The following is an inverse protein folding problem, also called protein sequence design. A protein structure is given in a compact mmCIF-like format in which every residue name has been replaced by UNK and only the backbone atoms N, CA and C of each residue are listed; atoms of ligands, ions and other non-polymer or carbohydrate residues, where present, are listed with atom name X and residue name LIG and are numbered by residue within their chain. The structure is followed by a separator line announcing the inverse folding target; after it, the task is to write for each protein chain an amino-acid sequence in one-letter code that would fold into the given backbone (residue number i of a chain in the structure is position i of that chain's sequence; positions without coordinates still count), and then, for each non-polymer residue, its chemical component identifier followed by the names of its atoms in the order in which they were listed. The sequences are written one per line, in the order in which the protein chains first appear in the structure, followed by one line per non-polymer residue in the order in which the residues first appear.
data_IF_212209205423
#
_entry.id   IF_212209205423
#
_cell.length_a   1.000
_cell.length_b   1.000
_cell.length_c   1.000
_cell.angle_alpha   90.00
_cell.angle_beta   90.00
_cell.angle_gamma   90.00
#
_symmetry.space_group_name_H-M   'P 1'
#
loop_
_entity.id
_entity.type
_entity.pdbx_description
1 polymer ?
#
# COMPACT_ATOMS: atom_id res chain seq x y z
N UNK A 1 -6.63 -16.09 9.12
CA UNK A 1 -6.82 -15.66 7.36
C UNK A 1 -5.96 -16.57 6.10
N UNK A 2 -6.23 -16.87 5.17
CA UNK A 2 -5.72 -17.77 3.94
C UNK A 2 -5.82 -16.59 2.98
N UNK A 3 -4.40 -16.86 2.35
CA UNK A 3 -4.23 -15.68 1.30
C UNK A 3 -2.96 -16.36 0.45
N UNK A 4 -2.57 -15.89 -1.11
CA UNK A 4 -1.70 -16.17 -1.61
C UNK A 4 -0.53 -16.34 -1.15
N UNK A 5 0.12 -15.33 -0.29
CA UNK A 5 1.39 -15.97 0.50
C UNK A 5 1.74 -17.60 0.98
N UNK A 6 0.84 -17.78 1.78
CA UNK A 6 0.29 -19.12 1.79
C UNK A 6 0.35 -20.37 1.21
N UNK A 7 0.01 -19.74 -0.05
CA UNK A 7 -0.10 -20.93 -0.95
C UNK A 7 1.32 -21.04 -1.66
N UNK A 8 1.52 -19.98 -1.67
CA UNK A 8 3.15 -19.32 -2.47
C UNK A 8 4.46 -20.41 -1.40
N UNK A 9 4.67 -20.43 0.16
CA UNK A 9 5.08 -20.93 0.99
C UNK A 9 4.79 -22.21 0.71
N UNK A 10 3.46 -22.99 0.23
CA UNK A 10 2.93 -23.87 0.07
C UNK A 10 3.69 -24.69 -0.67
N UNK A 11 4.00 -24.05 -2.21
CA UNK A 11 4.35 -24.69 -3.38
C UNK A 11 5.93 -24.42 -3.29
N UNK A 12 6.87 -23.74 -2.99
CA UNK A 12 7.82 -23.95 -2.29
C UNK A 12 8.65 -24.80 -1.28
N UNK A 13 7.80 -25.00 -0.42
CA UNK A 13 7.98 -26.36 0.14
C UNK A 13 7.60 -27.56 -0.02
N UNK A 14 6.18 -27.99 -0.86
CA UNK A 14 6.00 -28.92 -1.70
C UNK A 14 7.16 -29.13 -3.10
N UNK A 15 7.71 -28.20 -3.47
CA UNK A 15 8.60 -28.44 -4.67
C UNK A 15 7.76 -28.05 -5.95
N UNK A 16 6.69 -27.44 -5.98
CA UNK A 16 5.87 -27.15 -7.00
C UNK A 16 6.81 -25.98 -7.91
N UNK A 17 7.57 -25.01 -6.96
CA UNK A 17 8.01 -23.76 -7.12
C UNK A 17 9.03 -23.82 -6.74
N UNK A 18 10.71 -23.37 -6.67
CA UNK A 18 11.76 -23.66 -6.37
C UNK A 18 12.04 -22.25 -5.25
N UNK A 19 11.17 -21.16 -5.38
CA UNK A 19 10.94 -20.44 -4.21
C UNK A 19 9.89 -19.54 -4.21
N UNK A 20 9.65 -18.61 -3.16
CA UNK A 20 7.99 -18.02 -3.25
C UNK A 20 7.90 -17.08 -3.94
N UNK A 21 8.87 -16.34 -4.44
CA UNK A 21 8.86 -15.63 -5.77
C UNK A 21 8.47 -16.00 -6.90
N UNK A 22 9.19 -17.34 -7.39
CA UNK A 22 8.80 -17.98 -7.93
C UNK A 22 7.34 -18.80 -8.40
N UNK A 23 6.85 -18.92 -7.22
CA UNK A 23 5.08 -19.06 -6.65
C UNK A 23 3.95 -18.15 -7.46
N UNK A 24 4.53 -16.71 -7.26
CA UNK A 24 4.02 -15.92 -7.63
C UNK A 24 3.91 -15.43 -9.45
N UNK A 25 5.65 -15.64 -9.65
CA UNK A 25 5.33 -15.75 -11.31
C UNK A 25 5.30 -16.18 -12.02
N UNK A 26 4.72 -18.18 -11.52
CA UNK A 26 4.65 -18.95 -12.42
C UNK A 26 2.86 -19.58 -12.23
N UNK A 27 2.17 -19.01 -11.19
CA UNK A 27 0.95 -19.36 -10.85
C UNK A 27 0.07 -18.71 -9.90
N UNK A 28 0.24 -17.65 -9.49
CA UNK A 28 -0.59 -17.01 -8.20
C UNK A 28 -0.61 -15.13 -8.53
N UNK A 29 0.09 -14.52 -9.53
CA UNK A 29 -0.44 -13.59 -9.62
C UNK A 29 -1.39 -13.12 -10.78
N UNK A 30 -1.44 -12.09 -11.04
CA UNK A 30 -2.70 -11.24 -12.15
C UNK A 30 -2.51 -11.90 -13.59
N UNK A 31 -3.14 -12.92 -13.97
CA UNK A 31 -3.14 -13.46 -15.40
C UNK A 31 -2.63 -14.97 -14.77
N UNK A 32 -2.04 -15.68 -13.78
CA UNK A 32 -1.23 -16.59 -13.81
C UNK A 32 -2.52 -17.69 -13.34
N UNK A 33 -2.21 -19.31 -13.77
CA UNK A 33 -3.30 -20.59 -13.86
C UNK A 33 -4.43 -20.33 -12.45
N UNK A 34 -3.46 -19.80 -11.52
CA UNK A 34 -4.37 -20.20 -10.06
C UNK A 34 -4.97 -18.99 -9.43
N UNK A 35 -4.60 -17.74 -10.18
CA UNK A 35 -5.07 -16.49 -9.97
C UNK A 35 -6.87 -16.52 -9.90
N UNK A 36 -7.05 -16.25 -8.81
CA UNK A 36 -8.63 -15.73 -8.62
C UNK A 36 -8.59 -14.15 -8.60
N UNK A 37 -9.71 -13.73 -9.66
CA UNK A 37 -10.08 -12.40 -8.92
C UNK A 37 -10.92 -12.46 -7.54
N UNK A 38 -10.29 -11.68 -6.28
CA UNK A 38 -11.20 -11.54 -5.11
C UNK A 38 -12.10 -10.66 -5.66
N UNK A 39 -13.18 -10.27 -4.93
CA UNK A 39 -14.13 -9.37 -5.35
C UNK A 39 -13.54 -8.56 -3.98
N UNK A 40 -13.58 -7.56 -4.09
CA UNK A 40 -12.96 -6.12 -3.87
C UNK A 40 -14.46 -4.82 -3.49
N UNK A 41 -13.85 -4.28 -2.22
CA UNK A 41 -14.68 -3.00 -1.95
C UNK A 41 -14.00 -2.25 -3.27
N UNK A 42 -15.04 -1.48 -3.03
CA UNK A 42 -14.57 0.12 -4.23
C UNK A 42 -13.98 0.79 -3.47
N UNK A 43 -12.81 1.45 -3.71
CA UNK A 43 -12.55 2.40 -3.14
C UNK A 43 -13.47 3.80 -2.27
N UNK A 44 -14.33 3.92 -2.71
CA UNK A 44 -15.15 4.86 -2.08
C UNK A 44 -15.81 4.18 -0.83
N UNK A 45 -16.34 2.78 -1.00
CA UNK A 45 -17.03 2.26 0.18
C UNK A 45 -15.94 1.83 1.38
N UNK A 46 -14.71 1.68 0.20
CA UNK A 46 -13.68 1.82 1.71
C UNK A 46 -13.78 2.80 2.37
N UNK A 47 -13.51 3.89 2.25
CA UNK A 47 -12.88 5.21 2.94
C UNK A 47 -14.18 5.18 3.58
N UNK A 48 -15.65 5.33 3.03
CA UNK A 48 -16.58 5.83 3.69
C UNK A 48 -16.72 4.98 4.96
N UNK A 49 -16.42 3.87 4.77
CA UNK A 49 -16.24 2.60 5.95
C UNK A 49 -15.28 3.03 7.26
N UNK A 50 -14.14 3.75 6.59
CA UNK A 50 -13.35 3.69 7.55
C UNK A 50 -13.75 4.99 7.73
N UNK A 51 -14.08 5.93 7.70
CA UNK A 51 -14.68 7.27 8.25
C UNK A 51 -16.00 7.53 8.96
N UNK A 52 -16.86 6.10 8.69
CA UNK A 52 -17.81 5.76 9.66
C UNK A 52 -17.68 5.33 11.32
N UNK A 53 -16.22 4.76 10.90
CA UNK A 53 -15.28 4.17 12.15
C UNK A 53 -14.65 5.08 12.66
N UNK A 54 -14.94 6.50 12.30
CA UNK A 54 -13.79 7.85 12.89
C UNK A 54 -12.61 7.65 12.41
N UNK A 55 -12.15 6.97 11.74
CA UNK A 55 -10.88 6.28 11.29
C UNK A 55 -10.14 7.66 10.70
N UNK A 56 -8.84 7.37 9.92
CA UNK A 56 -8.46 8.31 8.86
C UNK A 56 -8.07 7.28 7.22
N UNK A 57 -8.87 7.62 6.58
CA UNK A 57 -8.59 6.86 5.22
C UNK A 57 -7.02 7.44 4.28
N UNK A 58 -6.32 6.22 4.38
CA UNK A 58 -5.03 6.32 3.64
C UNK A 58 -4.25 5.49 2.62
N UNK A 59 -4.08 6.24 1.04
CA UNK A 59 -3.63 5.39 0.39
C UNK A 59 -2.11 4.70 0.46
N UNK A 60 -2.34 3.59 1.10
CA UNK A 60 -0.99 2.78 1.00
C UNK A 60 0.20 2.92 0.04
N UNK A 61 0.99 2.43 -0.04
CA UNK A 61 2.15 2.31 -1.04
C UNK A 61 1.84 2.81 -2.41
N UNK A 62 1.64 3.58 -3.14
CA UNK A 62 0.46 4.16 -4.34
C UNK A 62 1.65 3.22 -5.50
N UNK A 63 2.67 2.98 -5.65
CA UNK A 63 3.83 2.37 -6.74
C UNK A 63 2.74 1.09 -7.10
N UNK A 64 1.98 0.35 -6.33
CA UNK A 64 1.74 -0.83 -6.37
C UNK A 64 0.20 -0.77 -7.60
N UNK A 65 -0.24 0.70 -7.65
CA UNK A 65 -1.07 0.86 -8.85
C UNK A 65 -0.94 0.80 -10.08
N UNK A 66 0.74 0.88 -10.45
CA UNK A 66 1.47 0.68 -11.75
C UNK A 66 0.45 2.03 -12.52
N UNK A 67 -0.13 2.63 -12.22
CA UNK A 67 -0.94 4.22 -12.67
C UNK A 67 1.11 5.13 -12.72
N UNK A 68 0.83 5.57 -14.48
CA UNK A 68 1.98 6.73 -14.49
C UNK A 68 0.98 8.24 -13.29
N UNK A 69 2.31 9.04 -12.94
CA UNK A 69 1.92 10.27 -12.20
C UNK A 69 0.75 10.77 -12.88
N UNK A 70 0.58 10.90 -14.08
CA UNK A 70 -1.32 11.65 -14.06
C UNK A 70 -2.14 10.69 -13.95
N UNK A 71 -2.30 9.76 -14.03
CA UNK A 71 -3.62 9.30 -13.64
C UNK A 71 -3.40 8.47 -12.02
N UNK A 72 -2.56 8.43 -11.57
CA UNK A 72 -2.35 8.53 -9.70
C UNK A 72 -2.87 9.58 -9.31
N UNK A 73 -2.54 10.90 -10.24
CA UNK A 73 -3.17 12.53 -9.19
C UNK A 73 -4.53 12.28 -9.53
N UNK A 74 -5.29 11.71 -10.83
CA UNK A 74 -6.21 12.12 -11.77
C UNK A 74 -7.18 10.98 -9.98
N UNK A 75 -6.91 9.42 -9.90
CA UNK A 75 -6.97 8.70 -9.21
C UNK A 75 -7.07 9.72 -7.35
N UNK A 76 -6.00 10.08 -7.16
CA UNK A 76 -6.21 10.87 -5.28
C UNK A 76 -6.91 12.02 -5.81
N UNK A 77 -6.88 12.84 -6.67
CA UNK A 77 -8.48 13.64 -7.01
C UNK A 77 -9.81 12.91 -6.80
N UNK A 78 -9.45 12.10 -6.99
CA UNK A 78 -11.36 11.08 -7.25
C UNK A 78 -11.39 10.99 -5.70
N UNK A 79 -10.16 9.99 -5.45
CA UNK A 79 -10.24 9.22 -3.89
C UNK A 79 -10.56 10.89 -2.77
N UNK A 80 -10.34 11.70 -2.89
CA UNK A 80 -9.84 13.27 -2.17
C UNK A 80 -11.57 13.69 -1.94
N UNK A 81 -12.47 13.30 -2.95
CA UNK A 81 -13.47 13.60 -3.04
C UNK A 81 -14.59 12.92 -2.28
N UNK A 82 -13.95 11.73 -2.38
CA UNK A 82 -14.92 10.78 -1.34
C UNK A 82 -14.25 11.00 0.42
N UNK A 83 -13.57 11.65 0.24
CA UNK A 83 -13.09 12.22 1.87
C UNK A 83 -11.98 11.35 1.97
N UNK A 84 -10.65 10.47 1.29
CA UNK A 84 -9.46 10.70 1.57
C UNK A 84 -8.71 11.67 2.25
N UNK A 85 -7.83 11.18 3.35
CA UNK A 85 -6.78 11.75 4.09
C UNK A 85 -5.73 11.77 3.89
N UNK A 86 -4.97 10.60 3.86
CA UNK A 86 -3.64 10.86 3.88
C UNK A 86 -2.89 9.77 2.76
N UNK A 87 -1.72 9.59 2.69
CA UNK A 87 -1.05 9.08 1.27
C UNK A 87 0.47 8.76 1.84
N UNK A 88 0.74 7.17 1.87
CA UNK A 88 1.77 6.80 2.22
C UNK A 88 2.88 7.74 1.60
N UNK A 89 4.19 8.49 1.58
CA UNK A 89 4.93 9.04 1.36
C UNK A 89 5.58 8.36 1.00
N UNK A 90 6.24 7.46 2.77
CA UNK A 90 7.76 6.49 3.09
C UNK A 90 7.08 5.76 3.02
N UNK A 91 7.86 5.20 1.72
CA UNK A 91 7.79 2.82 1.81
C UNK A 91 9.59 3.13 1.71
N UNK A 92 9.38 1.23 1.84
CA UNK A 92 10.90 0.68 1.46
C UNK A 92 11.13 0.78 0.65
N UNK A 93 10.12 0.91 -0.57
CA UNK A 93 10.36 0.23 -2.07
C UNK A 93 10.17 2.09 -3.07
N UNK A 94 9.41 2.80 -2.51
CA UNK A 94 9.67 4.57 -3.46
C UNK A 94 11.16 4.80 -3.58
N UNK A 95 11.09 5.26 -4.95
CA UNK A 95 12.20 5.97 -5.13
C UNK A 95 12.11 6.98 -4.77
N UNK A 96 13.26 7.92 -4.90
CA UNK A 96 13.49 9.32 -4.67
C UNK A 96 12.48 10.40 -5.49
N UNK A 97 12.08 9.40 -6.76
CA UNK A 97 11.41 10.66 -7.66
C UNK A 97 9.41 10.21 -7.07
N UNK A 98 9.44 9.20 -6.37
CA UNK A 98 8.18 9.00 -5.69
C UNK A 98 7.85 9.62 -4.78
N UNK A 99 8.58 9.42 -3.73
CA UNK A 99 8.81 10.29 -3.17
C UNK A 99 8.31 11.70 -2.93
N UNK A 100 9.21 12.15 -4.18
CA UNK A 100 8.83 14.15 -4.31
C UNK A 100 7.35 14.13 -4.39
N UNK A 101 7.19 12.61 -5.62
CA UNK A 101 5.81 13.08 -6.21
C UNK A 101 4.35 13.22 -4.95
N UNK A 102 4.37 12.22 -4.35
CA UNK A 102 4.12 12.01 -3.21
C UNK A 102 3.75 12.84 -2.14
N UNK A 103 4.52 13.39 -2.08
CA UNK A 103 4.49 14.80 -1.24
C UNK A 103 4.08 16.27 -2.11
N UNK A 104 4.31 16.40 -3.32
CA UNK A 104 3.58 16.76 -4.17
C UNK A 104 2.21 16.85 -4.10
N UNK A 105 1.94 15.48 -4.50
CA UNK A 105 0.05 15.21 -4.27
C UNK A 105 -0.32 15.44 -2.56
N UNK A 106 0.44 14.97 -1.51
CA UNK A 106 0.10 15.45 -0.59
C UNK A 106 -0.27 16.81 -0.34
N UNK A 107 0.88 17.91 -0.66
CA UNK A 107 0.35 19.30 -0.41
C UNK A 107 -0.72 19.59 -0.96
N UNK A 108 -0.55 19.51 -2.69
CA UNK A 108 -1.80 19.73 -3.60
C UNK A 108 -3.26 19.27 -2.88
N UNK A 109 -3.17 18.45 -2.51
CA UNK A 109 -4.58 17.82 -2.17
C UNK A 109 -4.76 17.83 -0.77
N UNK A 110 -4.23 18.57 -0.04
CA UNK A 110 -4.53 18.97 1.62
C UNK A 110 -4.21 17.06 2.51
N UNK A 111 -3.42 16.36 2.04
CA UNK A 111 -3.56 14.79 2.60
C UNK A 111 -2.03 14.75 3.84
N UNK A 112 -2.41 14.27 4.88
CA UNK A 112 -1.62 13.95 5.86
C UNK A 112 -0.64 12.47 5.16
N UNK A 113 0.60 13.11 5.16
CA UNK A 113 1.89 12.53 5.34
C UNK A 113 1.93 11.05 6.11
N UNK A 114 2.35 9.75 5.65
CA UNK A 114 2.02 8.83 6.20
C UNK A 114 3.45 7.90 5.90
N UNK A 115 3.91 7.49 6.81
CA UNK A 115 5.06 6.25 6.51
C UNK A 115 5.05 4.69 6.74
N UNK A 116 5.54 3.58 6.47
CA UNK A 116 5.32 2.68 6.63
C UNK A 116 6.17 1.24 6.34
N UNK A 117 6.94 0.96 6.90
CA UNK A 117 7.82 -0.17 6.58
C UNK A 117 7.44 -1.46 5.92
N UNK A 118 6.00 -1.73 6.01
CA UNK A 118 5.22 -2.90 5.17
C UNK A 118 5.47 -4.41 5.59
N UNK A 119 6.27 -3.99 7.10
CA UNK A 119 7.12 -5.55 7.55
C UNK A 119 6.55 -6.96 7.50
N UNK A 120 6.85 -8.00 6.81
CA UNK A 120 6.51 -9.27 6.76
C UNK A 120 7.22 -10.28 7.65
N UNK A 121 8.28 -9.99 8.13
CA UNK A 121 9.59 -11.19 9.21
C UNK A 121 9.86 -11.78 7.65
N UNK A 122 9.56 -13.10 8.05
CA UNK A 122 10.62 -14.13 7.04
C UNK A 122 10.03 -14.13 5.90
N UNK A 123 8.88 -13.47 5.56
CA UNK A 123 8.06 -13.12 4.08
C UNK A 123 8.72 -12.29 3.25
N UNK A 124 9.59 -10.94 3.62
CA UNK A 124 10.16 -10.10 3.24
C UNK A 124 11.48 -10.04 4.00
N UNK A 125 12.12 -10.74 4.02
CA UNK A 125 13.43 -10.97 4.34
C UNK A 125 14.33 -9.36 4.86
N UNK A 126 13.97 -8.61 3.39
CA UNK A 126 14.95 -7.94 3.12
C UNK A 126 14.21 -5.97 3.72
N UNK A 127 13.28 -6.43 4.24
CA UNK A 127 12.49 -5.24 4.68
C UNK A 127 12.76 -5.63 6.88
N UNK A 128 13.36 -4.40 7.10
CA UNK A 128 12.99 -4.09 8.51
C UNK A 128 11.74 -3.41 9.09
N UNK A 129 11.50 -3.98 10.04
CA UNK A 129 10.50 -2.81 10.94
C UNK A 129 10.90 -1.76 11.31
N UNK A 130 9.88 -0.50 11.25
CA UNK A 130 10.29 0.53 10.81
C UNK A 130 10.88 1.17 10.31
N UNK A 131 10.93 2.55 10.07
CA UNK A 131 11.03 3.48 9.12
C UNK A 131 11.93 4.88 9.87
N UNK A 132 13.03 4.95 9.20
CA UNK A 132 13.64 6.51 9.98
C UNK A 132 13.00 7.83 8.83
N UNK A 133 11.97 8.33 9.17
CA UNK A 133 11.10 9.55 8.49
C UNK A 133 11.68 10.46 9.69
N UNK A 134 11.79 12.21 8.78
CA UNK A 134 11.29 13.34 10.17
C UNK A 134 10.34 13.47 10.68
N UNK A 135 10.31 13.10 12.12
CA UNK A 135 9.09 13.49 12.83
C UNK A 135 8.12 14.98 12.29
N UNK A 136 8.84 15.77 12.04
CA UNK A 136 7.90 17.19 11.74
C UNK A 136 6.94 16.78 10.17
N UNK A 137 7.13 15.77 9.76
CA UNK A 137 6.95 15.46 7.96
C UNK A 137 5.39 14.61 8.68
N UNK A 138 5.52 13.81 9.75
CA UNK A 138 4.80 12.93 10.44
C UNK A 138 3.66 13.44 11.70
N UNK A 139 4.48 13.87 12.23
CA UNK A 139 3.45 14.68 13.40
C UNK A 139 1.91 15.16 13.43
N UNK A 140 1.56 16.14 11.62
CA UNK A 140 0.00 16.00 11.56
C UNK A 140 -0.83 14.84 11.80
N UNK A 141 -0.18 13.77 10.98
CA UNK A 141 -0.59 12.50 11.06
C UNK A 141 -0.94 11.95 12.54
N UNK A 142 0.30 12.05 13.23
CA UNK A 142 0.44 11.14 14.63
C UNK A 142 -0.39 12.12 15.84
N UNK A 143 -0.55 13.35 15.23
CA UNK A 143 -1.55 14.26 16.35
C UNK A 143 -2.96 14.01 16.10
N UNK A 144 -3.37 13.31 14.94
CA UNK A 144 -4.94 12.91 14.42
C UNK A 144 -5.34 11.62 15.27
N UNK A 145 -3.90 10.84 15.16
CA UNK A 145 -4.84 9.20 15.59
C UNK A 145 -4.03 9.05 17.27
N UNK A 146 -3.71 10.41 17.65
CA UNK A 146 -3.63 10.07 19.28
C UNK A 146 -4.47 10.85 19.99
N UNK A 147 -5.87 11.10 19.44
CA UNK A 147 -6.74 11.89 20.18
C UNK A 147 -7.92 10.97 20.66
#
# INVERSE_FOLDING_TARGET
LIGRPHFANLFAKKGYAKSYQEAFDKYLDKGKPLYLNKKRLQPKNAIELILDAEGIPVIAHPYQTKLNDEKLEELVAELTNYGLMGIEVFYSKHTHEQIRFYKYLANKYGLLITAGSDFHGKTKPDIKLGMDVEDDLLLPFLQKVTK
#
